data_IF_300017332789
#
_entry.id   IF_300017332789
#
_cell.length_a   1.000
_cell.length_b   1.000
_cell.length_c   1.000
_cell.angle_alpha   90.00
_cell.angle_beta   90.00
_cell.angle_gamma   90.00
#
_symmetry.space_group_name_H-M   'P 1'
#
loop_
_entity.id
_entity.type
_entity.pdbx_description
1 polymer ?
#
# COMPACT_ATOMS: atom_id res chain seq x y z
N UNK A 1 -0.62 61.90 -2.33
CA UNK A 1 -0.69 61.21 -3.11
C UNK A 1 -0.80 59.79 -2.73
N UNK A 2 -2.32 59.22 -2.17
CA UNK A 2 -2.24 58.05 -1.97
C UNK A 2 -3.64 57.45 -2.46
N UNK A 3 -3.44 57.65 -3.86
CA UNK A 3 -4.93 57.08 -4.51
C UNK A 3 -4.43 56.88 -5.81
N UNK A 4 -3.33 56.14 -6.38
CA UNK A 4 -3.21 55.77 -7.68
C UNK A 4 -2.00 54.51 -7.03
N UNK A 5 -1.87 53.84 -6.21
CA UNK A 5 -1.46 52.46 -5.83
C UNK A 5 -2.57 51.10 -5.80
N UNK A 6 -3.81 51.87 -5.44
CA UNK A 6 -4.77 50.78 -5.45
C UNK A 6 -5.54 50.03 -6.57
N UNK A 7 -5.23 50.69 -7.62
CA UNK A 7 -5.58 50.50 -9.15
C UNK A 7 -4.72 49.30 -9.40
N UNK A 8 -3.56 49.45 -9.51
CA UNK A 8 -2.96 48.32 -10.13
C UNK A 8 -2.53 46.93 -9.36
N UNK A 9 -2.49 46.79 -8.45
CA UNK A 9 -2.82 45.75 -7.44
C UNK A 9 -3.45 44.61 -7.69
N UNK A 10 -4.75 45.35 -7.98
CA UNK A 10 -5.97 44.01 -8.32
C UNK A 10 -5.41 43.17 -9.53
N UNK A 11 -4.84 43.72 -10.62
CA UNK A 11 -4.50 42.70 -11.54
C UNK A 11 -3.34 41.86 -10.92
N UNK A 12 -1.96 42.60 -10.52
CA UNK A 12 -1.20 41.65 -9.88
C UNK A 12 -1.39 40.64 -8.71
N UNK A 13 -1.94 40.86 -7.83
CA UNK A 13 -2.59 40.44 -7.22
C UNK A 13 -3.29 39.01 -7.21
N UNK A 14 -4.28 39.07 -8.84
CA UNK A 14 -4.45 37.73 -9.09
C UNK A 14 -3.75 37.10 -10.04
N UNK A 15 -2.12 37.78 -10.69
CA UNK A 15 -1.75 37.02 -10.99
C UNK A 15 -0.81 36.00 -10.46
N UNK A 16 -0.04 36.62 -9.31
CA UNK A 16 -0.02 36.01 -7.93
C UNK A 16 -0.81 34.89 -7.48
N UNK A 17 -1.78 35.08 -7.63
CA UNK A 17 -2.72 33.74 -6.77
C UNK A 17 -3.29 33.03 -8.18
N UNK A 18 -3.20 33.34 -9.36
CA UNK A 18 -3.11 32.38 -10.36
C UNK A 18 -1.62 30.93 -10.81
N UNK A 19 -0.78 32.33 -10.29
CA UNK A 19 0.67 31.56 -10.38
C UNK A 19 0.36 30.85 -8.90
N UNK A 20 -0.07 31.00 -7.96
CA UNK A 20 0.23 30.43 -6.60
C UNK A 20 -0.49 29.28 -6.49
N UNK A 21 -1.80 29.58 -7.30
CA UNK A 21 -2.61 28.31 -7.84
C UNK A 21 -2.21 27.38 -8.85
N UNK A 22 -1.64 27.75 -9.71
CA UNK A 22 -0.86 26.44 -10.36
C UNK A 22 -0.02 26.44 -10.25
N UNK A 23 1.01 27.17 -9.00
CA UNK A 23 1.66 26.01 -8.91
C UNK A 23 1.92 25.09 -8.02
N UNK A 24 1.05 25.05 -7.30
CA UNK A 24 0.30 23.94 -6.69
C UNK A 24 -0.37 22.73 -7.18
N UNK A 25 -0.71 22.77 -8.46
CA UNK A 25 -1.10 21.96 -9.30
C UNK A 25 0.28 21.34 -9.90
N UNK A 26 0.95 22.49 -10.29
CA UNK A 26 2.21 22.12 -11.17
C UNK A 26 2.93 20.81 -9.99
N UNK A 27 2.92 21.43 -8.33
CA UNK A 27 3.25 20.53 -7.66
C UNK A 27 3.42 19.06 -7.47
N UNK A 28 1.83 18.71 -7.66
CA UNK A 28 0.93 17.48 -7.76
C UNK A 28 1.43 16.87 -9.19
N UNK A 29 2.01 17.45 -10.26
CA UNK A 29 1.53 17.60 -12.02
C UNK A 29 2.78 16.94 -12.40
N UNK A 30 3.67 16.19 -12.03
CA UNK A 30 4.87 15.29 -13.08
C UNK A 30 4.99 13.77 -13.03
N UNK A 31 3.55 13.29 -12.57
CA UNK A 31 2.95 11.81 -13.16
C UNK A 31 1.57 11.58 -13.61
N UNK A 32 1.08 13.01 -14.04
CA UNK A 32 -0.44 13.40 -14.39
C UNK A 32 -0.42 13.21 -16.04
N UNK A 33 -0.70 11.87 -16.68
CA UNK A 33 -1.10 11.50 -17.72
C UNK A 33 -2.37 12.12 -17.83
N UNK A 34 -3.06 13.44 -18.34
CA UNK A 34 -4.18 14.06 -18.29
C UNK A 34 -5.50 13.03 -19.13
N UNK A 35 -6.17 12.28 -18.77
CA UNK A 35 -7.28 11.64 -18.41
C UNK A 35 -7.60 10.76 -20.48
N UNK A 36 -6.50 10.07 -20.65
CA UNK A 36 -6.77 9.60 -21.95
C UNK A 36 -8.26 8.84 -21.79
N UNK A 37 -8.67 9.41 -23.23
CA UNK A 37 -10.13 8.82 -23.29
C UNK A 37 -10.32 6.99 -23.74
N UNK A 38 -9.40 6.50 -23.47
CA UNK A 38 -8.84 5.20 -23.47
C UNK A 38 -8.89 4.43 -22.41
N UNK A 39 -9.93 3.52 -22.02
CA UNK A 39 -10.12 2.41 -21.01
C UNK A 39 -8.62 2.31 -21.08
N UNK A 40 -8.74 1.93 -19.13
CA UNK A 40 -7.26 1.47 -18.91
C UNK A 40 -7.10 -0.02 -18.91
N UNK A 41 -5.81 -0.86 -19.77
CA UNK A 41 -5.71 -2.17 -20.06
C UNK A 41 -6.40 -3.26 -18.82
N UNK A 42 -6.25 -2.47 -17.57
CA UNK A 42 -6.49 -3.62 -16.23
C UNK A 42 -7.72 -2.43 -15.53
N UNK A 43 -7.00 -1.83 -15.30
CA UNK A 43 -7.80 -0.64 -13.84
C UNK A 43 -6.99 0.68 -13.64
N UNK A 44 -7.57 1.59 -13.18
CA UNK A 44 -6.74 2.89 -12.88
C UNK A 44 -7.14 3.16 -11.72
N UNK A 45 -6.39 4.00 -10.74
CA UNK A 45 -6.82 4.68 -9.29
C UNK A 45 -6.27 5.81 -9.50
N UNK A 46 -7.44 7.02 -8.88
CA UNK A 46 -7.25 8.17 -8.92
C UNK A 46 -6.07 9.05 -10.24
N UNK A 47 -6.70 8.68 -11.33
CA UNK A 47 -6.10 8.96 -12.37
C UNK A 47 -4.69 7.80 -13.10
N UNK A 48 -4.34 7.13 -12.13
CA UNK A 48 -2.78 6.64 -12.22
C UNK A 48 -3.20 4.96 -12.57
N UNK A 49 -2.91 4.56 -14.18
CA UNK A 49 -3.17 3.02 -14.45
C UNK A 49 -2.31 2.21 -13.96
N UNK A 50 -3.11 1.62 -13.42
CA UNK A 50 -1.99 -0.44 -12.83
C UNK A 50 -1.23 -0.91 -13.53
N UNK A 51 0.08 -1.09 -13.81
CA UNK A 51 0.48 -1.68 -14.66
C UNK A 51 0.11 -3.34 -14.83
N UNK A 52 0.15 -3.46 -16.23
CA UNK A 52 -0.19 -4.80 -16.82
C UNK A 52 0.98 -5.80 -16.13
N UNK A 53 2.07 -4.98 -16.67
CA UNK A 53 3.25 -6.12 -16.39
C UNK A 53 3.13 -6.33 -14.73
N UNK A 54 3.24 -5.36 -13.73
CA UNK A 54 3.05 -5.80 -12.13
C UNK A 54 1.41 -7.06 -11.93
N UNK A 55 1.13 -6.94 -12.78
CA UNK A 55 -0.67 -7.42 -12.44
C UNK A 55 -0.07 -9.25 -12.61
N UNK A 56 0.50 -9.48 -13.96
CA UNK A 56 1.05 -10.50 -14.22
C UNK A 56 2.26 -11.21 -13.63
N UNK A 57 3.22 -10.74 -13.00
CA UNK A 57 4.13 -10.98 -12.04
C UNK A 57 3.65 -11.45 -10.83
N UNK A 58 2.84 -10.58 -10.25
CA UNK A 58 2.09 -10.77 -8.81
C UNK A 58 1.42 -11.94 -8.92
N UNK A 59 0.39 -12.25 -10.35
CA UNK A 59 -0.17 -13.49 -10.98
C UNK A 59 0.43 -14.36 -10.79
N UNK A 60 1.83 -14.82 -11.91
CA UNK A 60 2.72 -15.80 -11.37
C UNK A 60 3.56 -15.76 -10.48
N UNK A 61 4.04 -14.92 -9.41
CA UNK A 61 4.35 -15.40 -8.16
C UNK A 61 3.51 -16.24 -7.42
N UNK A 62 1.84 -15.93 -7.45
CA UNK A 62 0.71 -16.65 -7.14
C UNK A 62 0.78 -18.03 -7.99
N UNK A 63 0.78 -18.46 -8.84
CA UNK A 63 0.39 -19.46 -9.24
C UNK A 63 1.71 -20.62 -8.89
N UNK A 64 2.96 -19.54 -9.11
CA UNK A 64 4.45 -20.58 -8.56
C UNK A 64 4.25 -20.98 -7.15
N UNK A 65 3.86 -20.32 -5.97
CA UNK A 65 3.34 -20.69 -4.62
C UNK A 65 2.34 -21.79 -4.88
N UNK A 66 1.22 -21.77 -5.43
CA UNK A 66 0.29 -22.94 -4.69
C UNK A 66 0.75 -23.98 -5.24
N UNK A 67 1.18 -23.67 -6.73
CA UNK A 67 2.08 -24.77 -7.19
C UNK A 67 3.30 -25.29 -6.53
N UNK A 68 3.89 -24.61 -5.49
CA UNK A 68 4.57 -25.54 -4.85
C UNK A 68 4.38 -26.40 -3.67
N UNK A 69 2.48 -25.82 -3.13
CA UNK A 69 2.15 -26.61 -2.29
C UNK A 69 1.21 -27.83 -2.84
N UNK A 70 0.30 -27.47 -3.40
CA UNK A 70 -0.34 -28.64 -4.32
C UNK A 70 0.56 -29.82 -5.11
N UNK A 71 1.99 -29.04 -5.55
CA UNK A 71 2.39 -29.99 -6.84
C UNK A 71 1.34 -30.25 -7.50
N UNK A 72 1.58 -32.02 -8.01
CA UNK A 72 0.56 -32.30 -8.56
C UNK A 72 -0.60 -32.35 -8.74
N UNK A 73 -1.53 -31.98 -7.75
CA UNK A 73 -2.95 -31.58 -7.55
C UNK A 73 -3.01 -30.35 -7.88
N UNK A 74 -2.08 -29.39 -8.31
CA UNK A 74 -2.34 -27.77 -8.90
C UNK A 74 -3.02 -28.10 -10.19
N UNK A 75 -4.28 -27.46 -9.91
CA UNK A 75 -4.58 -27.24 -11.27
C UNK A 75 -4.97 -25.58 -11.31
N UNK A 76 -4.36 -24.61 -12.83
CA UNK A 76 -4.31 -23.22 -12.98
C UNK A 76 -5.79 -23.05 -13.25
N UNK A 77 -6.38 -23.57 -14.01
CA UNK A 77 -7.67 -23.37 -14.52
C UNK A 77 -8.80 -23.12 -13.42
N UNK A 78 -8.51 -23.94 -12.00
CA UNK A 78 -9.70 -23.83 -11.03
C UNK A 78 -9.72 -22.82 -10.50
N UNK A 79 -8.47 -22.01 -10.22
CA UNK A 79 -7.92 -20.61 -9.41
C UNK A 79 -7.59 -19.88 -10.58
N UNK A 80 -7.53 -19.89 -11.57
CA UNK A 80 -7.71 -18.65 -12.24
C UNK A 80 -7.95 -16.90 -11.93
N UNK A 81 -9.13 -17.30 -12.58
CA UNK A 81 -9.98 -15.84 -11.95
C UNK A 81 -9.88 -15.75 -10.76
N UNK A 82 -10.26 -16.50 -9.71
CA UNK A 82 -10.10 -16.27 -8.36
C UNK A 82 -8.77 -15.17 -8.12
N UNK A 83 -7.52 -15.88 -8.37
CA UNK A 83 -6.39 -15.35 -8.14
C UNK A 83 -6.09 -14.15 -9.27
N UNK A 84 -6.75 -13.75 -10.29
CA UNK A 84 -6.50 -12.63 -10.86
C UNK A 84 -7.16 -11.56 -10.22
N UNK A 85 -8.37 -11.68 -9.76
CA UNK A 85 -9.17 -10.98 -8.58
C UNK A 85 -8.60 -10.27 -7.42
N UNK A 86 -7.86 -11.12 -7.00
CA UNK A 86 -7.18 -11.47 -5.65
C UNK A 86 -6.54 -10.38 -6.27
N UNK A 87 -5.40 -10.67 -7.44
CA UNK A 87 -3.67 -10.05 -7.05
C UNK A 87 -4.36 -8.27 -8.03
N UNK A 88 -5.18 -8.20 -8.30
CA UNK A 88 -6.25 -6.93 -8.36
C UNK A 88 -6.43 -6.32 -7.50
N UNK A 89 -7.48 -6.74 -6.52
CA UNK A 89 -7.68 -5.97 -5.57
C UNK A 89 -6.38 -5.90 -4.44
N UNK A 90 -5.17 -6.70 -4.21
CA UNK A 90 -4.15 -6.39 -3.95
C UNK A 90 -3.61 -5.21 -4.45
N UNK A 91 -3.38 -5.01 -5.41
CA UNK A 91 -2.79 -3.87 -6.23
C UNK A 91 -3.63 -2.40 -6.10
N UNK A 92 -5.05 -3.32 -6.54
CA UNK A 92 -6.31 -1.57 -5.88
C UNK A 92 -5.20 -0.89 -4.79
N UNK A 93 -5.66 -2.03 -3.68
CA UNK A 93 -5.29 -1.35 -2.21
C UNK A 93 -3.78 -1.17 -2.44
N UNK A 94 -2.73 -1.78 -2.59
CA UNK A 94 -1.16 -1.05 -2.16
C UNK A 94 -1.75 0.32 -3.33
N UNK A 95 -2.04 0.42 -4.75
CA UNK A 95 -2.19 2.02 -5.00
C UNK A 95 -2.70 2.74 -4.26
N UNK A 96 -3.96 2.82 -3.53
CA UNK A 96 -5.05 3.32 -2.50
C UNK A 96 -4.11 3.89 -1.37
N UNK A 97 -3.54 2.92 -0.82
CA UNK A 97 -2.35 3.27 0.55
C UNK A 97 -1.19 4.15 0.61
N UNK A 98 -0.51 3.69 -1.08
CA UNK A 98 0.64 4.53 -1.07
C UNK A 98 0.16 6.06 -1.56
N UNK A 99 -0.77 6.27 -2.21
CA UNK A 99 -1.65 7.69 -2.66
C UNK A 99 -1.92 8.07 -1.63
N UNK A 100 -2.67 7.59 -0.51
CA UNK A 100 -2.92 8.13 0.82
C UNK A 100 -1.38 8.63 1.90
N UNK A 101 -0.82 7.50 1.74
CA UNK A 101 0.29 7.94 2.11
C UNK A 101 1.59 9.18 1.43
N UNK A 102 1.50 9.39 0.00
CA UNK A 102 2.08 11.05 -0.42
C UNK A 102 0.90 12.04 -0.17
N UNK A 103 -0.29 11.68 -0.36
CA UNK A 103 -1.23 12.94 0.03
C UNK A 103 -0.86 13.59 1.27
N UNK A 104 -1.04 12.44 2.84
CA UNK A 104 -0.29 13.41 3.82
C UNK A 104 1.03 13.39 4.19
N UNK A 105 2.01 13.57 3.29
CA UNK A 105 3.10 13.85 3.06
C UNK A 105 4.29 12.94 3.55
N UNK A 106 3.91 12.04 3.74
CA UNK A 106 4.92 10.69 3.82
C UNK A 106 6.13 10.36 3.28
N UNK A 107 7.38 10.52 3.67
CA UNK A 107 8.57 10.52 2.39
C UNK A 107 9.57 9.78 3.38
N UNK A 108 10.77 8.87 2.36
CA UNK A 108 11.41 7.91 2.50
C UNK A 108 12.40 7.85 2.11
N UNK A 109 13.98 8.21 2.49
CA UNK A 109 14.94 8.58 1.96
C UNK A 109 15.79 7.48 1.20
N UNK A 110 16.32 7.47 0.21
CA UNK A 110 17.14 6.79 -0.63
C UNK A 110 17.63 5.72 0.33
N UNK A 111 18.48 6.24 1.34
CA UNK A 111 19.34 5.14 2.07
C UNK A 111 18.15 4.41 3.13
N UNK A 112 17.10 4.18 3.11
CA UNK A 112 16.34 3.51 3.45
C UNK A 112 15.60 2.79 2.40
N UNK A 113 15.45 3.23 1.58
CA UNK A 113 14.90 1.99 0.17
C UNK A 113 15.91 1.53 -0.28
N UNK A 114 17.34 1.66 -0.01
CA UNK A 114 18.52 0.84 -0.07
C UNK A 114 18.71 -0.89 0.39
N UNK A 115 18.29 0.19 2.51
CA UNK A 115 18.67 -0.88 3.47
C UNK A 115 17.58 -1.82 3.18
N UNK A 116 16.44 -1.30 2.98
CA UNK A 116 15.27 -2.07 2.16
C UNK A 116 14.97 -3.62 1.81
N UNK A 117 16.23 -3.20 0.59
CA UNK A 117 16.26 -3.74 -0.80
C UNK A 117 17.59 -5.06 -0.23
N UNK A 118 18.37 -4.34 0.94
CA UNK A 118 19.52 -5.53 1.94
C UNK A 118 18.94 -6.12 2.58
N UNK A 119 17.80 -6.16 3.25
CA UNK A 119 17.78 -7.06 4.58
C UNK A 119 17.33 -7.98 4.26
N UNK A 120 16.81 -8.68 2.85
CA UNK A 120 16.94 -10.60 3.00
C UNK A 120 18.50 -10.82 2.55
N UNK A 121 19.31 -10.25 2.27
CA UNK A 121 20.70 -10.52 1.91
C UNK A 121 21.60 -10.26 3.51
N UNK A 122 21.11 -10.05 4.40
CA UNK A 122 21.50 -9.74 6.21
C UNK A 122 21.56 -11.45 6.46
N UNK A 123 22.33 -11.80 7.01
CA UNK A 123 22.16 -12.67 8.20
C UNK A 123 21.46 -12.42 9.41
N UNK A 124 21.35 -13.44 10.75
CA UNK A 124 20.76 -13.04 11.29
C UNK A 124 20.91 -12.26 12.69
N UNK A 125 22.26 -12.05 12.10
CA UNK A 125 23.42 -11.30 13.20
C UNK A 125 23.20 -9.84 12.42
N UNK A 126 22.36 -9.19 11.64
CA UNK A 126 22.52 -8.37 11.04
C UNK A 126 23.67 -8.27 9.81
N UNK A 127 24.54 -9.26 9.44
CA UNK A 127 25.66 -8.73 8.66
C UNK A 127 25.40 -9.00 7.23
N UNK A 128 25.93 -8.13 6.32
CA UNK A 128 25.36 -8.36 4.59
C UNK A 128 25.99 -9.49 4.25
N UNK A 129 25.90 -10.10 3.12
CA UNK A 129 26.32 -10.51 2.07
C UNK A 129 26.10 -10.41 0.79
N UNK A 130 27.90 -9.12 1.01
CA UNK A 130 28.00 -8.08 0.07
C UNK A 130 28.17 -9.10 -1.04
N UNK A 131 28.35 -10.37 -1.49
CA UNK A 131 28.87 -11.00 -2.71
C UNK A 131 27.40 -11.49 -3.07
N UNK A 132 26.36 -11.91 -2.59
CA UNK A 132 25.43 -12.16 -2.95
C UNK A 132 24.11 -11.09 -3.16
N UNK A 133 24.74 -10.07 -2.71
CA UNK A 133 23.91 -8.32 -3.13
C UNK A 133 24.27 -7.92 -4.08
N UNK A 134 25.93 -7.88 -4.14
CA UNK A 134 25.98 -7.55 -5.59
C UNK A 134 26.04 -7.67 -6.37
N UNK A 135 25.33 -9.52 -6.94
CA UNK A 135 25.44 -10.41 -7.76
C UNK A 135 23.96 -10.32 -8.24
N UNK A 136 23.10 -10.03 -7.23
CA UNK A 136 21.43 -9.49 -7.28
C UNK A 136 21.24 -8.28 -8.26
N UNK A 137 22.26 -7.48 -7.61
CA UNK A 137 22.42 -5.81 -8.14
C UNK A 137 22.89 -6.04 -9.64
N UNK A 138 23.77 -6.88 -9.79
CA UNK A 138 24.13 -6.29 -11.39
C UNK A 138 22.62 -7.33 -12.30
N UNK A 139 22.64 -8.45 -11.84
CA UNK A 139 21.01 -9.02 -12.56
C UNK A 139 20.27 -8.46 -12.55
N UNK A 140 20.05 -7.50 -11.89
CA UNK A 140 19.02 -6.32 -11.88
C UNK A 140 19.01 -5.38 -12.51
N UNK A 141 20.36 -4.83 -12.67
CA UNK A 141 20.75 -3.66 -13.44
C UNK A 141 21.26 -3.75 -15.33
N UNK A 142 21.54 -5.07 -15.22
CA UNK A 142 21.50 -5.78 -16.75
C UNK A 142 20.09 -5.07 -17.47
N UNK A 143 18.75 -5.38 -16.54
CA UNK A 143 17.32 -4.90 -17.40
C UNK A 143 17.11 -3.68 -16.08
N UNK A 144 17.68 -2.44 -16.90
CA UNK A 144 17.86 -1.04 -16.61
C UNK A 144 16.41 -0.39 -15.85
N UNK A 145 15.04 -0.97 -16.37
CA UNK A 145 13.68 -0.64 -15.67
C UNK A 145 13.54 -1.73 -14.41
N UNK A 146 14.49 -2.81 -14.29
CA UNK A 146 13.76 -3.46 -13.23
C UNK A 146 14.52 -3.02 -11.85
N UNK A 147 15.53 -2.85 -11.52
CA UNK A 147 16.11 -1.97 -10.19
C UNK A 147 15.52 -0.55 -10.13
N UNK A 148 15.27 0.24 -11.22
CA UNK A 148 13.72 1.04 -10.58
C UNK A 148 12.88 1.23 -10.40
N UNK A 149 12.15 -0.23 -10.82
CA UNK A 149 11.04 -0.90 -10.32
C UNK A 149 10.83 -1.22 -8.82
N UNK A 150 12.69 -1.44 -8.41
CA UNK A 150 12.14 -2.60 -7.39
C UNK A 150 12.44 -1.85 -6.51
N UNK A 151 13.47 -0.12 -6.67
CA UNK A 151 13.38 0.95 -5.97
C UNK A 151 11.70 1.51 -5.32
N UNK A 152 11.03 1.43 -6.83
CA UNK A 152 9.72 2.37 -6.37
C UNK A 152 8.33 1.33 -5.52
N UNK A 153 9.25 0.25 -5.55
CA UNK A 153 8.31 -0.96 -4.79
C UNK A 153 8.44 -1.07 -3.32
N UNK A 154 10.05 -1.01 -3.33
CA UNK A 154 10.57 -0.96 -1.67
C UNK A 154 10.08 0.91 -0.82
N UNK A 155 10.44 1.81 -1.54
CA UNK A 155 9.85 3.22 -1.47
C UNK A 155 8.36 3.13 -1.14
N UNK A 156 7.24 2.64 -1.81
CA UNK A 156 6.22 2.62 -1.52
C UNK A 156 5.92 1.36 -0.59
N UNK A 157 5.91 0.58 -0.24
CA UNK A 157 6.19 -0.50 1.03
C UNK A 157 6.65 0.22 2.62
N UNK A 158 7.41 0.87 2.49
CA UNK A 158 7.99 1.91 3.41
C UNK A 158 7.13 2.67 3.60
N UNK A 159 6.68 3.78 2.84
CA UNK A 159 5.31 4.55 3.04
C UNK A 159 4.41 4.49 3.66
N UNK A 160 3.97 2.64 2.91
CA UNK A 160 2.42 2.15 3.17
C UNK A 160 2.81 2.11 4.63
N UNK A 161 3.93 1.65 5.27
CA UNK A 161 4.30 0.83 6.27
C UNK A 161 4.31 1.81 7.53
N UNK A 162 4.68 3.09 6.82
CA UNK A 162 4.77 4.84 7.80
C UNK A 162 3.12 4.98 8.14
N UNK A 163 2.72 4.94 6.99
CA UNK A 163 1.03 4.91 6.83
C UNK A 163 0.13 4.40 7.96
N UNK A 164 0.55 3.37 8.25
CA UNK A 164 -0.31 2.25 8.98
C UNK A 164 0.18 1.82 10.27
N UNK A 165 1.34 1.97 10.67
CA UNK A 165 2.13 1.35 11.96
C UNK A 165 1.41 2.42 13.34
N UNK A 166 1.07 4.23 13.11
CA UNK A 166 0.63 4.43 13.93
C UNK A 166 -1.02 4.11 13.91
N UNK A 167 -1.50 3.37 13.42
CA UNK A 167 -3.19 3.17 13.36
C UNK A 167 -2.87 2.04 14.41
N UNK A 168 -1.98 0.87 13.68
CA UNK A 168 -2.02 -0.06 15.00
C UNK A 168 -1.34 0.17 16.58
N UNK A 169 -0.72 1.44 16.51
CA UNK A 169 -0.32 1.47 17.33
C UNK A 169 -1.13 2.28 18.45
N UNK A 170 -2.11 2.87 17.95
CA UNK A 170 -3.78 3.50 18.27
C UNK A 170 -4.00 2.79 19.43
N UNK A 171 -4.61 1.52 19.10
CA UNK A 171 -5.58 0.57 19.80
C UNK A 171 -4.55 0.13 21.35
N UNK A 172 -5.46 0.52 22.14
CA UNK A 172 -5.65 -0.22 23.26
C UNK A 172 -6.16 -0.60 23.88
N UNK A 173 -6.21 -1.96 24.54
CA UNK A 173 -7.02 -3.19 25.23
C UNK A 173 -7.15 -2.84 26.66
N UNK A 174 -8.32 -2.88 27.56
CA UNK A 174 -8.47 -3.05 28.82
C UNK A 174 -8.82 -4.24 29.29
N UNK A 175 -8.39 -4.70 30.23
CA UNK A 175 -8.48 -5.92 31.55
C UNK A 175 -10.13 -5.86 31.54
N UNK A 176 -11.21 -4.88 31.28
CA UNK A 176 -12.56 -5.32 30.90
C UNK A 176 -13.02 -5.68 29.59
N UNK A 177 -12.32 -5.03 28.77
CA UNK A 177 -12.39 -6.03 27.48
C UNK A 177 -12.13 -7.11 27.11
N UNK A 178 -11.15 -7.44 27.41
CA UNK A 178 -10.52 -8.93 27.67
C UNK A 178 -11.71 -9.53 28.32
N UNK A 179 -11.99 -9.17 29.76
CA UNK A 179 -12.91 -9.96 30.35
C UNK A 179 -14.31 -10.08 29.31
N UNK A 180 -14.75 -9.52 28.64
CA UNK A 180 -15.70 -9.34 27.91
C UNK A 180 -15.93 -10.08 26.42
N UNK A 181 -14.30 -10.16 26.09
CA UNK A 181 -14.17 -10.67 24.56
C UNK A 181 -13.98 -12.65 25.20
N UNK A 182 -13.42 -12.35 26.63
CA UNK A 182 -13.11 -14.06 26.92
C UNK A 182 -14.97 -14.68 27.04
N UNK A 183 -15.76 -14.36 27.73
CA UNK A 183 -17.01 -14.18 27.92
C UNK A 183 -18.28 -14.59 26.54
N UNK A 184 -17.51 -13.46 25.53
CA UNK A 184 -18.29 -14.22 24.24
C UNK A 184 -17.80 -14.87 23.51
N UNK A 185 -16.40 -15.22 23.45
CA UNK A 185 -16.21 -16.66 22.66
C UNK A 185 -16.11 -17.99 23.28
N UNK A 186 -16.18 -17.72 24.73
CA UNK A 186 -16.05 -19.08 25.32
C UNK A 186 -17.53 -19.27 25.65
N UNK A 187 -17.80 -20.70 25.41
CA UNK A 187 -19.67 -21.56 26.03
C UNK A 187 -18.97 -21.37 27.57
N UNK A 188 -18.37 -21.83 28.30
CA UNK A 188 -18.34 -22.13 29.99
C UNK A 188 -16.88 -21.24 30.47
N UNK A 189 -17.45 -20.05 30.80
CA UNK A 189 -16.33 -19.23 30.71
C UNK A 189 -15.44 -19.62 32.24
N UNK A 190 -14.38 -19.87 32.72
CA UNK A 190 -13.68 -19.98 33.82
C UNK A 190 -12.67 -18.97 34.61
N UNK A 191 -12.82 -18.50 35.67
CA UNK A 191 -11.90 -17.48 36.20
C UNK A 191 -10.47 -18.17 36.32
N UNK A 192 -10.07 -19.30 36.50
CA UNK A 192 -8.79 -19.82 36.32
C UNK A 192 -8.67 -19.52 34.99
N UNK A 193 -8.80 -19.96 34.16
CA UNK A 193 -8.73 -19.75 32.84
C UNK A 193 -8.29 -18.63 31.93
N UNK A 194 -9.10 -17.58 32.59
CA UNK A 194 -9.26 -16.49 31.99
C UNK A 194 -7.90 -15.16 32.72
N UNK A 195 -7.08 -15.73 33.63
CA UNK A 195 -6.73 -15.54 34.42
C UNK A 195 -4.87 -16.26 33.79
N UNK A 196 -4.88 -17.27 33.43
CA UNK A 196 -3.85 -18.15 32.57
C UNK A 196 -3.76 -18.05 31.08
N UNK A 197 -4.99 -17.35 30.33
CA UNK A 197 -4.55 -17.05 29.34
C UNK A 197 -4.81 -15.39 29.24
N UNK A 198 -4.67 -14.73 30.21
CA UNK A 198 -5.07 -13.17 30.00
C UNK A 198 -4.50 -12.38 28.76
N UNK A 199 -3.33 -12.68 28.81
CA UNK A 199 -2.33 -12.17 28.02
C UNK A 199 -2.17 -12.44 26.14
N UNK A 200 -3.30 -13.61 25.97
CA UNK A 200 -3.33 -14.41 24.60
C UNK A 200 -4.65 -13.45 24.37
N UNK A 201 -5.49 -13.69 25.35
CA UNK A 201 -6.81 -12.83 24.86
C UNK A 201 -6.34 -11.49 24.73
N UNK A 202 -5.90 -10.78 25.46
CA UNK A 202 -5.02 -9.36 24.85
C UNK A 202 -4.55 -8.86 24.24
N UNK A 203 -3.63 -9.94 23.32
CA UNK A 203 -3.13 -9.80 22.07
C UNK A 203 -3.78 -10.17 21.30
N UNK A 204 -4.61 -11.12 21.31
CA UNK A 204 -5.91 -11.75 20.70
C UNK A 204 -6.88 -10.52 19.96
N UNK A 205 -7.58 -9.98 20.95
CA UNK A 205 -8.53 -9.07 21.17
C UNK A 205 -7.83 -7.35 20.09
N UNK A 206 -6.45 -7.34 21.24
CA UNK A 206 -5.71 -6.14 20.25
C UNK A 206 -5.51 -6.61 18.82
N UNK A 207 -4.98 -7.32 18.00
CA UNK A 207 -4.73 -7.59 16.91
C UNK A 207 -6.59 -7.53 16.50
N UNK A 208 -7.69 -8.17 16.77
CA UNK A 208 -8.78 -8.06 16.59
C UNK A 208 -9.35 -6.50 15.92
N UNK A 209 -9.28 -5.77 17.19
CA UNK A 209 -8.95 -4.46 16.86
C UNK A 209 -8.62 -3.77 16.13
N UNK A 210 -7.28 -4.05 16.38
CA UNK A 210 -6.04 -3.49 15.21
C UNK A 210 -7.05 -3.57 13.37
N UNK A 211 -7.05 -5.14 13.29
CA UNK A 211 -7.55 -5.36 11.74
C UNK A 211 -9.11 -4.78 11.76
N UNK A 212 -10.03 -4.72 12.69
CA UNK A 212 -11.73 -3.93 12.10
C UNK A 212 -11.19 -2.19 12.34
N UNK A 213 -10.37 -1.73 12.30
CA UNK A 213 -9.75 -0.36 12.77
C UNK A 213 -9.16 0.40 11.11
N UNK A 214 -8.23 -0.69 10.82
CA UNK A 214 -7.36 -0.67 9.88
C UNK A 214 -8.70 -1.00 8.50
N UNK A 215 -9.30 -1.98 8.63
CA UNK A 215 -10.40 -2.25 7.59
C UNK A 215 -11.35 -1.21 7.28
N UNK A 216 -11.81 -0.46 8.45
CA UNK A 216 -12.93 0.68 8.07
C UNK A 216 -12.00 1.85 7.93
N UNK A 217 -10.62 2.13 8.13
CA UNK A 217 -10.05 3.16 7.94
C UNK A 217 -10.00 2.69 6.13
N UNK A 218 -8.68 1.66 5.62
CA UNK A 218 -9.05 1.46 4.53
C UNK A 218 -10.39 1.36 3.39
N UNK A 219 -11.39 1.21 3.82
CA UNK A 219 -12.46 1.37 3.04
C UNK A 219 -12.94 2.68 2.95
N UNK A 220 -13.10 3.36 4.13
CA UNK A 220 -13.13 4.96 3.93
C UNK A 220 -12.34 5.86 2.65
N UNK A 221 -10.91 5.00 2.47
CA UNK A 221 -10.03 5.62 1.41
C UNK A 221 -10.57 5.21 -0.18
N UNK A 222 -10.87 4.13 0.26
CA UNK A 222 -11.54 2.90 -1.11
C UNK A 222 -12.73 3.77 -1.95
N UNK A 223 -13.76 4.14 -0.88
CA UNK A 223 -14.82 5.35 -0.95
C UNK A 223 -14.16 6.29 -1.76
N UNK A 224 -13.65 7.18 -1.65
CA UNK A 224 -13.15 7.94 -1.81
C UNK A 224 -12.04 8.06 -3.12
N UNK A 225 -11.63 6.93 -3.57
CA UNK A 225 -10.98 6.43 -4.51
C UNK A 225 -11.30 6.25 -5.82
N UNK A 226 -10.81 7.18 -7.06
CA UNK A 226 -11.65 6.97 -8.32
C UNK A 226 -11.23 6.11 -8.58
N UNK A 227 -11.75 4.53 -8.73
CA UNK A 227 -11.67 3.79 -9.89
C UNK A 227 -12.24 3.00 -10.66
N UNK A 228 -11.21 2.93 -11.68
CA UNK A 228 -11.80 2.87 -13.19
C UNK A 228 -11.46 1.61 -13.61
N UNK A 229 -12.07 0.21 -13.61
CA UNK A 229 -11.60 -0.85 -14.23
C UNK A 229 -11.82 -0.95 -15.86
N UNK A 230 -11.11 -2.02 -15.99
CA UNK A 230 -11.26 -2.41 -17.72
C UNK A 230 -12.37 -3.42 -17.78
N UNK A 231 -13.26 -3.02 -18.98
CA UNK A 231 -14.22 -3.79 -19.48
C UNK A 231 -13.65 -5.69 -19.74
N UNK A 232 -12.39 -5.55 -20.25
CA UNK A 232 -12.26 -6.89 -20.43
C UNK A 232 -11.73 -7.54 -19.41
N UNK A 233 -11.58 -6.83 -18.35
CA UNK A 233 -11.00 -7.69 -16.97
C UNK A 233 -12.44 -8.18 -15.98
N UNK A 234 -13.56 -7.53 -16.29
CA UNK A 234 -14.86 -7.89 -15.62
C UNK A 234 -15.30 -9.38 -16.10
N UNK A 235 -14.63 -9.49 -17.71
CA UNK A 235 -15.75 -10.90 -18.14
C UNK A 235 -14.74 -11.77 -18.15
N UNK A 236 -13.37 -11.87 -17.48
CA UNK A 236 -12.94 -13.11 -17.15
C UNK A 236 -12.42 -13.54 -15.31
#
# INVERSE_FOLDING_TARGET
MLGYFRRSIKPILWLVVIGFVGSIFLYWGMGYSPSSRTPPEVARIDGQDLSTRRVNMLYENYIRFYRSIFKEDFNESMVKDELRRRVLEELIREKILFNEAKRVGIRVKDEEVMDEIKKPFRDEKGNLDVRRYNQYLEWMSRRTSDFWILKEEAMANLMIERLITPIRDAVKVTDLEVEDYYYKITEKPKAKDLEEKKEELKKALCNQKNRQLYEDWYNSLREKAKIELSPNFEKS
#
